data_IF_232864894174
#
_entry.id   IF_232864894174
#
_cell.length_a   1.000
_cell.length_b   1.000
_cell.length_c   1.000
_cell.angle_alpha   90.00
_cell.angle_beta   90.00
_cell.angle_gamma   90.00
#
_symmetry.space_group_name_H-M   'P 1'
#
loop_
_entity.id
_entity.type
_entity.pdbx_description
1 polymer ?
#
# COMPACT_ATOMS: atom_id res chain seq x y z
N UNK A 1 -19.32 41.86 25.62
CA UNK A 1 -17.97 41.18 25.83
C UNK A 1 -18.47 39.76 24.92
N UNK A 2 -19.21 39.53 23.79
CA UNK A 2 -19.51 38.43 23.18
C UNK A 2 -18.61 38.80 22.08
N UNK A 3 -18.29 39.85 21.09
CA UNK A 3 -17.00 40.10 20.03
C UNK A 3 -15.71 39.28 20.07
N UNK A 4 -15.60 38.66 21.71
CA UNK A 4 -14.62 38.47 21.46
C UNK A 4 -14.11 36.91 21.19
N UNK A 5 -15.26 36.55 21.61
CA UNK A 5 -15.27 34.59 21.34
C UNK A 5 -15.39 34.47 20.06
N UNK A 6 -15.56 35.62 18.89
CA UNK A 6 -15.61 35.17 17.53
C UNK A 6 -14.38 35.49 16.71
N UNK A 7 -13.68 36.06 17.34
CA UNK A 7 -12.03 36.96 16.80
C UNK A 7 -10.95 35.96 17.05
N UNK A 8 -11.16 34.77 18.15
CA UNK A 8 -9.76 33.53 17.85
C UNK A 8 -10.49 32.36 16.80
N UNK A 9 -11.38 31.82 16.01
CA UNK A 9 -11.40 30.95 15.11
C UNK A 9 -10.83 31.64 14.07
N UNK A 10 -11.36 32.76 13.63
CA UNK A 10 -11.01 33.98 12.57
C UNK A 10 -9.27 33.88 12.37
N UNK A 11 -8.93 34.29 13.39
CA UNK A 11 -7.60 34.70 13.46
C UNK A 11 -6.52 33.56 13.65
N UNK A 12 -6.80 32.61 14.42
CA UNK A 12 -6.45 31.28 14.29
C UNK A 12 -6.41 30.22 12.79
N UNK A 13 -7.07 30.54 11.90
CA UNK A 13 -7.31 29.78 10.52
C UNK A 13 -5.99 30.91 9.94
N UNK A 14 -6.86 32.01 10.00
CA UNK A 14 -5.85 33.26 8.87
C UNK A 14 -4.13 32.84 9.49
N UNK A 15 -3.58 32.86 10.24
CA UNK A 15 -2.37 32.67 10.77
C UNK A 15 -1.94 31.03 10.21
N UNK A 16 -2.96 29.79 10.33
CA UNK A 16 -2.80 28.71 10.23
C UNK A 16 -2.61 28.48 8.61
N UNK A 17 -3.39 29.21 7.82
CA UNK A 17 -3.40 29.22 6.55
C UNK A 17 -2.09 29.59 6.00
N UNK A 18 -1.32 31.26 6.30
CA UNK A 18 -0.40 31.45 6.13
C UNK A 18 0.76 30.81 6.53
N UNK A 19 0.66 30.08 7.56
CA UNK A 19 1.93 29.18 8.05
C UNK A 19 1.80 27.95 7.20
N UNK A 20 0.77 27.25 6.81
CA UNK A 20 1.15 25.77 5.84
C UNK A 20 0.62 26.03 4.81
N UNK A 21 0.29 27.62 3.51
CA UNK A 21 0.55 27.72 2.51
C UNK A 21 1.93 28.72 1.72
N UNK A 22 2.54 28.86 2.98
CA UNK A 22 3.46 30.07 2.95
C UNK A 22 3.17 31.51 2.02
N UNK A 23 1.86 31.45 2.10
CA UNK A 23 0.76 32.90 1.28
C UNK A 23 1.91 34.21 1.97
N UNK A 24 2.61 34.91 1.44
CA UNK A 24 2.90 36.06 1.69
C UNK A 24 1.78 36.93 2.11
N UNK A 25 1.62 38.02 3.02
CA UNK A 25 0.69 39.26 3.25
C UNK A 25 0.19 40.21 1.65
N UNK A 26 -0.52 39.79 1.13
CA UNK A 26 -0.92 40.78 -0.17
C UNK A 26 -0.56 42.26 -0.52
N UNK A 27 -0.80 42.92 0.66
CA UNK A 27 -0.50 44.14 1.02
C UNK A 27 0.93 44.35 2.36
N UNK A 28 2.39 44.32 1.86
CA UNK A 28 3.64 44.63 2.23
C UNK A 28 3.64 45.99 2.91
N UNK A 29 3.32 46.68 2.74
CA UNK A 29 3.07 48.31 3.00
C UNK A 29 1.88 48.89 3.95
N UNK A 30 1.29 47.91 4.01
CA UNK A 30 0.02 48.19 5.32
C UNK A 30 0.82 47.60 6.48
N UNK A 31 1.69 46.42 6.42
CA UNK A 31 2.37 46.30 8.01
C UNK A 31 3.29 46.59 8.55
N UNK A 32 3.40 46.71 9.55
CA UNK A 32 4.64 47.01 10.20
C UNK A 32 6.01 46.32 10.19
N UNK A 33 7.00 46.89 10.12
CA UNK A 33 8.36 46.18 9.62
C UNK A 33 8.56 45.19 10.41
N UNK A 34 8.03 45.16 11.58
CA UNK A 34 8.61 44.43 12.69
C UNK A 34 7.76 42.83 12.65
N UNK A 35 6.46 43.09 12.34
CA UNK A 35 5.55 41.67 12.36
C UNK A 35 5.91 41.27 11.15
N UNK A 36 5.80 41.77 9.73
CA UNK A 36 6.14 41.24 8.66
C UNK A 36 7.80 40.24 8.65
N UNK A 37 8.68 41.07 9.59
CA UNK A 37 9.93 40.54 9.48
C UNK A 37 9.15 38.80 10.16
N UNK A 38 8.96 38.89 11.45
CA UNK A 38 8.39 37.92 12.80
C UNK A 38 7.48 36.95 11.34
N UNK A 39 6.40 37.60 10.95
CA UNK A 39 5.09 36.30 9.80
C UNK A 39 6.85 35.93 9.33
N UNK A 40 7.56 36.34 8.34
CA UNK A 40 8.47 35.32 7.54
C UNK A 40 9.62 34.44 8.65
N UNK A 41 9.94 34.98 9.07
CA UNK A 41 10.36 34.12 10.27
C UNK A 41 9.94 33.25 10.76
N UNK A 42 8.93 33.15 10.67
CA UNK A 42 7.38 32.27 11.42
C UNK A 42 7.04 31.25 10.39
N UNK A 43 6.78 32.22 9.41
CA UNK A 43 6.74 30.75 7.97
C UNK A 43 7.83 29.95 7.82
N UNK A 44 9.24 30.57 7.59
CA UNK A 44 10.26 30.04 7.27
C UNK A 44 10.77 28.80 8.50
N UNK A 45 10.55 29.00 9.70
CA UNK A 45 10.77 28.00 11.20
C UNK A 45 9.56 27.12 11.11
N UNK A 46 8.38 27.25 10.54
CA UNK A 46 7.16 26.43 10.14
C UNK A 46 7.41 25.45 9.09
N UNK A 47 7.84 26.23 7.76
CA UNK A 47 7.72 25.09 6.46
C UNK A 47 9.83 24.32 6.87
N UNK A 48 10.38 24.88 7.42
CA UNK A 48 11.82 24.37 7.22
C UNK A 48 11.96 23.47 8.35
N UNK A 49 11.51 23.68 9.21
CA UNK A 49 11.20 22.88 10.57
C UNK A 49 10.27 21.75 10.86
N UNK A 50 8.76 22.14 10.86
CA UNK A 50 7.96 21.44 10.92
C UNK A 50 7.19 20.46 10.20
N UNK A 51 6.99 21.02 9.10
CA UNK A 51 6.89 20.16 7.84
C UNK A 51 7.77 19.40 7.41
N UNK A 52 8.79 19.18 7.22
CA UNK A 52 9.93 18.48 7.17
C UNK A 52 9.90 17.36 7.86
N UNK A 53 9.56 17.83 9.50
CA UNK A 53 9.79 16.37 10.47
C UNK A 53 8.00 15.70 10.55
N UNK A 54 7.16 16.26 10.12
CA UNK A 54 5.79 15.55 10.02
C UNK A 54 6.15 14.84 8.48
N UNK A 55 6.67 15.50 7.80
CA UNK A 55 6.84 14.47 6.49
C UNK A 55 7.58 13.14 6.62
N UNK A 56 8.56 13.45 7.71
CA UNK A 56 9.70 12.42 8.00
C UNK A 56 8.46 11.33 8.66
N UNK A 57 8.05 11.95 9.90
CA UNK A 57 7.21 10.92 10.72
C UNK A 57 6.10 10.25 9.72
N UNK A 58 5.36 11.16 9.18
CA UNK A 58 4.12 10.56 8.35
C UNK A 58 4.56 9.44 7.16
N UNK A 59 6.06 9.44 6.64
CA UNK A 59 6.44 8.49 6.00
C UNK A 59 7.00 7.67 6.58
N UNK A 60 7.42 7.68 7.63
CA UNK A 60 7.91 6.30 8.62
C UNK A 60 6.64 6.00 9.24
N UNK A 61 5.44 6.40 9.53
CA UNK A 61 4.01 5.79 9.91
C UNK A 61 3.67 4.75 9.02
N UNK A 62 3.82 5.54 7.79
CA UNK A 62 3.19 5.09 6.16
C UNK A 62 3.81 3.98 5.82
N UNK A 63 5.23 3.71 5.98
CA UNK A 63 6.18 2.59 5.59
C UNK A 63 5.81 1.45 6.85
N UNK A 64 5.90 1.67 8.33
CA UNK A 64 4.90 0.75 8.97
C UNK A 64 3.84 0.05 8.54
N UNK A 65 2.89 0.64 8.52
CA UNK A 65 1.75 0.29 8.20
C UNK A 65 1.26 -0.57 6.83
N UNK A 66 2.23 0.17 5.71
CA UNK A 66 2.10 -0.48 4.37
C UNK A 66 2.93 -2.17 4.69
N UNK A 67 3.88 -1.79 5.65
CA UNK A 67 4.53 -3.58 5.73
C UNK A 67 3.27 -4.23 6.56
N UNK A 68 2.25 -3.73 8.13
CA UNK A 68 1.30 -3.99 8.21
C UNK A 68 -0.20 -4.49 7.33
N UNK A 69 -0.68 -3.74 6.70
CA UNK A 69 -1.34 -3.71 5.32
C UNK A 69 -1.77 -5.45 5.09
N UNK A 70 -0.64 -6.14 4.38
CA UNK A 70 -1.16 -7.26 4.26
C UNK A 70 -1.23 -8.23 5.00
N UNK A 71 -0.72 -8.21 6.02
CA UNK A 71 -1.52 -9.15 7.12
C UNK A 71 -2.77 -8.65 7.93
N UNK A 72 -3.29 -7.75 7.92
CA UNK A 72 -4.41 -6.65 8.28
C UNK A 72 -5.64 -6.95 6.92
N UNK A 73 -5.28 -7.17 6.02
CA UNK A 73 -6.01 -7.32 4.94
C UNK A 73 -6.40 -9.07 4.85
N UNK A 74 -5.42 -10.06 5.21
CA UNK A 74 -5.28 -11.31 5.16
C UNK A 74 -6.51 -11.91 6.67
N UNK A 75 -6.04 -10.95 7.73
CA UNK A 75 -6.54 -11.02 8.61
C UNK A 75 -8.47 -11.17 8.58
N UNK A 76 -8.45 -9.50 8.39
CA UNK A 76 -10.03 -9.37 8.13
C UNK A 76 -10.43 -10.05 7.04
N UNK A 77 -10.47 -10.40 5.99
CA UNK A 77 -10.86 -11.62 5.05
C UNK A 77 -10.73 -13.43 5.77
N UNK A 78 -9.83 -13.62 6.44
CA UNK A 78 -9.93 -14.90 7.33
C UNK A 78 -10.94 -14.63 8.60
N UNK A 79 -11.37 -13.79 9.03
CA UNK A 79 -12.39 -12.94 10.35
C UNK A 79 -14.04 -13.43 9.11
N UNK A 80 -13.77 -12.60 7.88
CA UNK A 80 -15.17 -12.50 7.41
C UNK A 80 -15.01 -14.08 6.69
N UNK A 81 -14.43 -14.93 6.13
CA UNK A 81 -14.48 -16.35 6.08
C UNK A 81 -14.49 -17.31 7.03
N UNK A 82 -14.44 -17.14 8.64
CA UNK A 82 -14.67 -17.86 9.89
C UNK A 82 -16.32 -17.61 9.96
N UNK A 83 -16.56 -15.87 10.07
CA UNK A 83 -18.17 -15.21 10.47
C UNK A 83 -19.11 -16.27 9.25
N UNK A 84 -18.35 -16.04 7.82
CA UNK A 84 -19.63 -16.57 7.22
C UNK A 84 -19.61 -18.09 7.92
N UNK A 85 -18.46 -18.96 7.92
CA UNK A 85 -18.68 -20.65 8.33
C UNK A 85 -19.54 -21.09 9.31
N UNK A 86 -19.37 -19.84 10.68
CA UNK A 86 -19.61 -19.87 10.99
C UNK A 86 -21.72 -19.52 11.38
N UNK A 87 -21.93 -18.63 10.25
CA UNK A 87 -22.88 -18.56 10.76
C UNK A 87 -23.54 -19.91 9.50
N UNK A 88 -22.61 -20.25 8.78
CA UNK A 88 -23.46 -21.65 7.61
C UNK A 88 -23.59 -22.77 8.52
N UNK A 89 -22.99 -23.18 10.06
CA UNK A 89 -22.93 -24.27 10.47
C UNK A 89 -24.29 -24.14 11.21
N UNK A 90 -25.00 -22.64 11.35
CA UNK A 90 -25.90 -22.90 12.40
C UNK A 90 -27.53 -22.84 11.58
N UNK A 91 -27.00 -22.33 9.97
CA UNK A 91 -28.20 -22.51 9.50
C UNK A 91 -28.56 -23.76 8.84
N UNK A 92 -29.85 -24.32 8.48
CA UNK A 92 -30.02 -25.47 7.90
C UNK A 92 -29.52 -25.34 6.24
N UNK A 93 -28.35 -25.79 5.86
CA UNK A 93 -28.21 -26.16 4.69
C UNK A 93 -28.98 -27.10 3.53
N UNK A 94 -30.02 -27.64 3.99
CA UNK A 94 -30.65 -29.22 3.46
C UNK A 94 -32.23 -28.97 3.06
N UNK A 95 -32.57 -27.49 3.67
CA UNK A 95 -34.28 -27.50 2.95
C UNK A 95 -34.32 -27.40 2.10
N UNK A 96 -33.57 -26.86 0.91
CA UNK A 96 -34.06 -26.41 -0.59
C UNK A 96 -32.79 -27.13 -1.30
N UNK A 97 -32.98 -27.38 -2.43
CA UNK A 97 -32.37 -27.47 -3.92
C UNK A 97 -31.94 -26.48 -4.31
N UNK A 98 -30.47 -26.28 -4.53
CA UNK A 98 -29.70 -25.09 -5.57
C UNK A 98 -30.53 -24.64 -6.30
N UNK A 99 -31.47 -25.34 -7.15
CA UNK A 99 -32.00 -24.79 -8.36
C UNK A 99 -33.28 -24.10 -7.64
N UNK A 100 -34.02 -24.63 -6.54
CA UNK A 100 -34.96 -23.92 -6.22
C UNK A 100 -34.81 -22.71 -5.18
N UNK A 101 -33.52 -22.75 -4.21
CA UNK A 101 -32.82 -21.59 -3.78
C UNK A 101 -32.54 -20.50 -4.97
N UNK A 102 -31.76 -20.83 -5.68
CA UNK A 102 -31.20 -19.51 -6.51
C UNK A 102 -33.53 -19.19 -7.51
N UNK A 103 -34.04 -19.62 -7.78
CA UNK A 103 -35.47 -19.81 -7.99
C UNK A 103 -35.96 -18.34 -7.25
N UNK A 104 -35.67 -18.84 -6.10
CA UNK A 104 -36.56 -17.81 -4.32
C UNK A 104 -35.59 -16.82 -4.62
N UNK A 105 -34.08 -17.03 -4.73
CA UNK A 105 -33.60 -15.62 -4.08
C UNK A 105 -34.09 -14.77 -5.53
N UNK A 106 -34.12 -15.21 -6.91
CA UNK A 106 -34.38 -14.18 -8.01
C UNK A 106 -35.89 -13.66 -7.80
N UNK A 107 -36.71 -14.57 -7.55
CA UNK A 107 -37.69 -13.77 -7.06
C UNK A 107 -38.72 -12.77 -5.67
N UNK A 108 -37.19 -13.11 -5.14
CA UNK A 108 -37.61 -12.06 -3.93
C UNK A 108 -36.87 -10.98 -3.95
N UNK A 109 -35.69 -10.91 -4.71
CA UNK A 109 -34.92 -10.00 -5.34
C UNK A 109 -36.13 -9.01 -6.34
N UNK A 110 -36.23 -9.70 -7.26
CA UNK A 110 -37.48 -9.01 -7.87
C UNK A 110 -38.60 -8.35 -6.91
N UNK A 111 -38.83 -8.65 -6.40
CA UNK A 111 -40.32 -8.57 -5.39
C UNK A 111 -39.70 -7.67 -4.45
N UNK A 112 -38.75 -7.70 -3.84
CA UNK A 112 -38.29 -6.00 -3.00
C UNK A 112 -37.95 -5.19 -3.81
N UNK A 113 -37.29 -5.25 -5.01
CA UNK A 113 -36.89 -4.09 -6.21
C UNK A 113 -38.33 -3.67 -6.62
N UNK A 114 -39.59 -4.42 -6.62
CA UNK A 114 -41.10 -4.48 -6.76
C UNK A 114 -41.92 -3.18 -5.90
N UNK A 115 -41.26 -3.51 -4.39
CA UNK A 115 -41.68 -2.64 -2.89
C UNK A 115 -40.98 -1.70 -2.82
N UNK A 116 -40.06 -1.47 -3.62
CA UNK A 116 -39.29 -0.15 -3.93
C UNK A 116 -39.77 0.89 -4.88
N UNK A 117 -39.79 0.14 -5.93
CA UNK A 117 -40.68 0.95 -7.25
C UNK A 117 -42.22 1.30 -6.63
N UNK A 118 -42.43 1.16 -5.98
CA UNK A 118 -43.56 1.41 -5.64
C UNK A 118 -44.18 2.11 -4.26
N UNK A 119 -43.04 2.08 -3.58
CA UNK A 119 -43.16 3.08 -2.15
C UNK A 119 -42.09 4.61 -2.84
N UNK A 120 -41.48 4.57 -3.37
CA UNK A 120 -41.19 5.66 -4.57
C UNK A 120 -42.34 6.24 -5.47
N UNK A 121 -43.26 5.19 -5.81
CA UNK A 121 -44.50 5.79 -6.85
C UNK A 121 -45.62 6.57 -5.93
N UNK A 122 -46.20 5.96 -5.14
CA UNK A 122 -47.16 6.34 -4.31
C UNK A 122 -47.21 7.38 -3.47
N UNK A 123 -45.74 8.00 -3.03
CA UNK A 123 -45.71 8.99 -1.28
C UNK A 123 -46.72 8.84 -0.71
N UNK A 124 -47.30 7.75 -0.46
CA UNK A 124 -47.98 7.13 0.72
C UNK A 124 -47.51 5.77 1.69
N UNK A 125 -47.03 6.75 2.88
CA UNK A 125 -46.08 5.11 3.54
C UNK A 125 -46.99 3.93 3.80
N UNK A 126 -46.80 2.99 3.76
CA UNK A 126 -47.57 1.75 3.55
C UNK A 126 -46.87 0.96 5.07
N UNK A 127 -48.00 0.95 6.12
CA UNK A 127 -47.72 0.98 7.19
C UNK A 127 -46.91 -0.72 7.20
N UNK A 128 -46.10 -1.41 7.90
CA UNK A 128 -45.10 -2.69 7.33
C UNK A 128 -44.12 -2.52 6.20
N UNK A 129 -44.30 -2.05 5.44
CA UNK A 129 -43.00 -1.47 4.10
C UNK A 129 -41.63 -2.15 4.88
N UNK A 130 -41.52 -1.57 6.14
CA UNK A 130 -39.87 -1.81 6.53
C UNK A 130 -40.19 -3.28 6.59
N UNK A 131 -41.12 -4.32 7.63
CA UNK A 131 -41.00 -5.30 8.02
C UNK A 131 -41.14 -6.19 6.55
N UNK A 132 -42.10 -5.72 5.91
CA UNK A 132 -41.97 -6.62 4.31
C UNK A 132 -41.02 -6.94 3.73
N UNK A 133 -39.48 -5.60 3.27
CA UNK A 133 -38.62 -6.07 2.99
C UNK A 133 -37.49 -6.40 4.02
N UNK A 134 -37.48 -6.73 5.27
CA UNK A 134 -36.37 -7.29 5.70
C UNK A 134 -36.89 -8.75 5.81
N UNK A 135 -38.09 -9.16 5.94
CA UNK A 135 -38.20 -10.56 5.43
C UNK A 135 -37.84 -10.85 4.31
N UNK A 136 -38.43 -10.41 3.11
CA UNK A 136 -37.65 -10.68 1.69
C UNK A 136 -36.16 -10.32 1.79
N UNK A 137 -34.96 -9.39 2.16
CA UNK A 137 -34.14 -9.35 2.85
C UNK A 137 -33.17 -10.77 2.92
N UNK A 138 -34.07 -10.98 4.14
CA UNK A 138 -33.92 -12.29 4.84
C UNK A 138 -33.97 -13.48 3.96
N UNK A 139 -35.22 -13.51 3.35
CA UNK A 139 -35.53 -14.75 2.48
C UNK A 139 -34.19 -15.06 1.36
N UNK A 140 -33.90 -13.94 0.85
CA UNK A 140 -32.98 -13.58 -0.28
C UNK A 140 -31.56 -14.16 0.90
N UNK A 141 -31.03 -13.46 1.84
CA UNK A 141 -29.99 -14.21 1.96
C UNK A 141 -29.91 -15.65 2.73
N UNK A 142 -30.95 -16.14 3.54
CA UNK A 142 -31.16 -17.35 3.59
C UNK A 142 -30.67 -18.23 2.51
N UNK A 143 -31.59 -17.93 1.34
CA UNK A 143 -31.49 -19.03 -0.07
C UNK A 143 -29.60 -19.11 -0.47
N UNK A 144 -29.05 -18.04 -0.40
CA UNK A 144 -27.58 -18.08 -0.81
C UNK A 144 -27.16 -19.02 0.08
N UNK A 145 -26.85 -19.55 1.05
CA UNK A 145 -26.89 -20.51 2.12
C UNK A 145 -27.23 -22.10 1.72
N UNK A 146 -28.30 -22.18 0.80
CA UNK A 146 -28.55 -23.57 0.54
C UNK A 146 -28.04 -24.13 -0.40
N UNK A 147 -27.02 -24.22 -0.39
CA UNK A 147 -26.02 -25.51 -1.41
C UNK A 147 -25.66 -26.44 -0.89
N UNK A 148 -26.32 -27.57 -1.04
CA UNK A 148 -26.34 -28.92 -0.50
C UNK A 148 -24.96 -29.61 -0.51
N UNK A 149 -24.19 -29.62 -1.61
CA UNK A 149 -23.15 -29.81 -2.35
C UNK A 149 -21.53 -29.04 -1.77
N UNK A 150 -21.82 -28.39 -0.93
CA UNK A 150 -21.05 -27.71 -0.62
C UNK A 150 -20.03 -27.77 0.86
N UNK A 151 -18.66 -28.45 1.09
CA UNK A 151 -18.57 -28.87 2.16
C UNK A 151 -18.85 -28.82 3.91
N UNK A 152 -19.34 -27.37 3.89
CA UNK A 152 -19.98 -26.72 5.22
C UNK A 152 -21.72 -27.33 5.47
N UNK A 153 -22.36 -27.59 3.90
CA UNK A 153 -23.42 -28.30 4.55
C UNK A 153 -23.65 -29.72 4.47
N UNK A 154 -22.78 -30.45 4.96
CA UNK A 154 -22.62 -31.92 4.78
C UNK A 154 -22.82 -32.02 6.24
N UNK A 155 -24.13 -32.71 6.66
CA UNK A 155 -24.44 -32.61 8.32
C UNK A 155 -24.15 -34.06 8.99
N UNK A 156 -23.43 -33.43 9.84
CA UNK A 156 -22.65 -34.17 10.86
C UNK A 156 -22.94 -36.25 10.85
N UNK A 157 -24.30 -36.68 10.88
CA UNK A 157 -24.62 -38.01 10.36
C UNK A 157 -23.79 -38.78 9.11
N UNK A 158 -23.45 -37.62 7.93
CA UNK A 158 -22.35 -38.48 7.40
C UNK A 158 -20.42 -38.30 7.61
N UNK A 159 -20.55 -37.64 8.44
CA UNK A 159 -19.26 -37.42 9.01
C UNK A 159 -18.32 -38.56 9.32
N UNK A 160 -19.25 -39.35 10.42
CA UNK A 160 -18.66 -40.69 10.80
C UNK A 160 -18.94 -42.08 10.08
N UNK A 161 -19.34 -41.70 9.12
CA UNK A 161 -19.12 -43.13 7.95
C UNK A 161 -17.72 -43.25 7.13
N UNK A 162 -17.35 -41.62 6.91
CA UNK A 162 -16.22 -41.82 5.70
C UNK A 162 -15.26 -40.45 5.96
N UNK A 163 -13.93 -41.17 6.94
CA UNK A 163 -13.03 -40.00 6.67
C UNK A 163 -12.94 -38.45 6.23
N UNK A 164 -13.72 -37.57 6.44
CA UNK A 164 -14.12 -36.56 6.04
C UNK A 164 -12.86 -35.76 6.34
N UNK A 165 -11.88 -35.01 4.89
CA UNK A 165 -11.03 -34.33 5.36
C UNK A 165 -11.50 -32.77 5.57
N UNK A 166 -10.92 -32.62 6.53
CA UNK A 166 -11.05 -30.92 7.52
C UNK A 166 -10.38 -29.95 7.18
N UNK A 167 -10.59 -29.05 6.90
CA UNK A 167 -9.72 -27.81 6.46
C UNK A 167 -9.62 -26.57 7.33
N UNK A 168 -8.64 -26.93 8.33
CA UNK A 168 -8.05 -25.73 8.64
C UNK A 168 -7.49 -24.80 8.23
N UNK A 169 -8.68 -23.45 8.00
CA UNK A 169 -7.71 -22.39 7.37
C UNK A 169 -7.08 -21.47 8.76
N UNK A 170 -5.29 -21.94 9.11
CA UNK A 170 -4.64 -20.61 9.62
C UNK A 170 -4.22 -19.96 9.14
N UNK A 171 -4.09 -18.22 9.24
CA UNK A 171 -2.75 -17.71 8.82
C UNK A 171 -1.88 -17.43 9.50
N UNK A 172 -0.93 -18.46 9.44
CA UNK A 172 0.43 -18.18 10.20
C UNK A 172 1.61 -17.32 9.42
N UNK A 173 1.66 -15.73 10.60
CA UNK A 173 2.55 -14.62 10.35
C UNK A 173 4.01 -15.27 9.62
N UNK A 174 3.32 -14.47 7.82
CA UNK A 174 4.77 -14.83 7.19
C UNK A 174 6.03 -14.51 7.97
N UNK A 175 6.84 -15.39 8.25
CA UNK A 175 8.17 -15.25 8.97
C UNK A 175 9.00 -14.95 7.94
N UNK A 176 9.42 -13.80 8.60
CA UNK A 176 10.36 -12.96 7.64
C UNK A 176 11.45 -13.68 7.11
N UNK A 177 10.68 -13.84 5.62
CA UNK A 177 11.72 -14.30 4.30
C UNK A 177 13.04 -14.11 4.52
N UNK A 178 14.03 -14.89 5.32
CA UNK A 178 15.09 -14.73 5.95
C UNK A 178 15.97 -14.23 4.17
N UNK A 179 16.36 -12.84 4.38
CA UNK A 179 16.12 -12.02 3.49
C UNK A 179 17.37 -12.96 3.00
N UNK A 180 17.52 -13.54 1.66
CA UNK A 180 18.94 -14.11 1.33
C UNK A 180 20.15 -13.62 1.55
N UNK A 181 20.87 -14.05 2.65
CA UNK A 181 21.77 -13.78 3.07
C UNK A 181 22.83 -12.60 2.30
N UNK A 182 21.61 -11.26 2.49
CA UNK A 182 22.47 -10.00 2.17
C UNK A 182 24.13 -9.92 2.11
N UNK A 183 24.85 -10.32 0.67
CA UNK A 183 26.45 -10.33 1.32
C UNK A 183 26.96 -9.37 2.15
N UNK A 184 27.30 -9.36 3.14
CA UNK A 184 27.82 -9.36 4.39
C UNK A 184 28.51 -7.79 4.23
N UNK A 185 27.84 -6.54 5.16
CA UNK A 185 28.33 -5.31 4.20
C UNK A 185 29.76 -5.44 4.01
N UNK A 186 30.85 -6.06 4.19
CA UNK A 186 32.12 -6.54 4.15
C UNK A 186 32.19 -6.94 2.78
N UNK A 187 31.51 -7.94 2.43
CA UNK A 187 31.15 -8.27 0.79
C UNK A 187 31.53 -7.65 -0.16
N UNK A 188 29.82 -6.35 -0.08
CA UNK A 188 29.48 -5.05 -0.73
C UNK A 188 31.00 -4.36 -0.73
N UNK A 189 31.56 -4.63 0.37
CA UNK A 189 32.63 -3.67 0.41
C UNK A 189 33.96 -3.76 -0.57
N UNK A 190 33.53 -5.28 -0.51
CA UNK A 190 35.02 -6.04 -0.91
C UNK A 190 34.75 -5.69 -2.61
N UNK A 191 33.60 -6.15 -3.10
CA UNK A 191 33.17 -6.53 -4.75
C UNK A 191 33.22 -4.64 -4.99
N UNK A 192 33.12 -3.76 -4.29
CA UNK A 192 33.35 -2.07 -4.66
C UNK A 192 34.57 -2.02 -4.43
N UNK A 193 35.43 -2.38 -3.81
CA UNK A 193 36.95 -2.58 -3.90
C UNK A 193 37.54 -3.06 -5.08
N UNK A 194 37.06 -4.50 -5.16
CA UNK A 194 37.47 -4.86 -6.25
C UNK A 194 37.28 -3.96 -7.90
N UNK A 195 36.05 -3.96 -8.35
CA UNK A 195 35.94 -3.09 -8.72
C UNK A 195 36.59 -1.68 -9.46
N UNK A 196 36.71 -1.08 -8.18
CA UNK A 196 37.36 0.29 -8.32
C UNK A 196 38.70 0.08 -8.49
N UNK A 197 39.84 -1.20 -8.00
CA UNK A 197 41.06 -1.59 -8.32
C UNK A 197 40.44 -2.15 -9.70
N UNK A 198 40.50 -2.48 -10.27
CA UNK A 198 40.20 -3.10 -12.20
C UNK A 198 39.98 -1.60 -12.86
N UNK A 199 38.99 -0.93 -12.64
CA UNK A 199 38.81 0.55 -13.11
C UNK A 199 40.39 1.47 -13.20
N UNK A 200 40.73 1.26 -11.60
CA UNK A 200 42.19 2.34 -11.97
C UNK A 200 43.21 1.38 -12.13
N UNK A 201 43.73 -0.07 -12.29
CA UNK A 201 44.74 0.01 -13.41
C UNK A 201 44.31 0.00 -14.93
N UNK A 202 42.56 -0.02 -15.15
CA UNK A 202 42.91 0.25 -16.49
C UNK A 202 43.18 1.84 -16.88
N UNK A 203 42.47 2.62 -16.02
CA UNK A 203 42.86 4.08 -16.08
C UNK A 203 44.46 5.00 -16.30
N UNK A 204 45.25 3.98 -15.06
CA UNK A 204 46.68 3.78 -14.85
C UNK A 204 47.14 2.96 -15.30
N UNK A 205 47.52 2.48 -16.51
CA UNK A 205 48.16 1.35 -16.83
C UNK A 205 49.55 1.31 -16.20
N UNK A 206 50.11 0.80 -15.23
CA UNK A 206 51.41 1.06 -14.42
C UNK A 206 52.31 0.76 -15.61
N UNK A 207 53.12 1.71 -16.07
CA UNK A 207 54.27 1.37 -17.25
C UNK A 207 55.55 1.17 -16.01
N UNK A 208 55.03 -0.45 -15.83
CA UNK A 208 56.06 -1.29 -15.68
C UNK A 208 57.41 -1.47 -16.58
N UNK A 209 58.33 -0.89 -16.19
CA UNK A 209 59.86 -1.51 -16.20
C UNK A 209 59.88 -2.12 -17.90
N UNK A 210 60.04 -0.63 -18.61
CA UNK A 210 60.93 -0.18 -19.31
C UNK A 210 62.26 -0.75 -19.14
N UNK A 211 63.12 -1.94 -19.11
CA UNK A 211 64.35 -2.05 -18.82
C UNK A 211 64.99 -1.30 -20.38
N UNK A 212 66.28 -0.86 -20.52
CA UNK A 212 66.04 -0.10 -21.57
C UNK A 212 66.88 -0.84 -22.19
N UNK A 213 66.66 -0.32 -23.47
CA UNK A 213 68.26 -0.33 -24.84
C UNK A 213 67.85 0.74 -25.53
N UNK A 214 69.06 1.44 -25.30
CA UNK A 214 68.74 2.77 -25.98
C UNK A 214 69.31 2.88 -27.46
N UNK A 215 68.43 3.43 -28.18
CA UNK A 215 69.02 4.19 -29.48
C UNK A 215 67.52 5.19 -30.58
N UNK A 216 68.05 6.22 -30.61
CA UNK A 216 67.94 7.28 -32.00
C UNK A 216 66.41 7.57 -32.27
N UNK A 217 66.49 8.62 -32.34
CA UNK A 217 65.94 10.07 -32.93
C UNK A 217 64.22 9.55 -33.50
N UNK A 218 63.63 10.62 -33.38
CA UNK A 218 62.43 11.06 -34.01
C UNK A 218 61.39 11.65 -33.30
N UNK A 219 61.44 13.09 -33.77
CA UNK A 219 60.53 14.18 -33.65
C UNK A 219 59.35 13.43 -34.23
N UNK A 220 58.20 13.68 -33.19
CA UNK A 220 56.54 12.69 -33.31
C UNK A 220 56.02 13.14 -32.53
N UNK A 221 54.95 14.24 -32.09
CA UNK A 221 53.58 14.65 -32.12
C UNK A 221 52.89 13.90 -30.90
N UNK A 222 52.23 15.06 -29.97
CA UNK A 222 51.80 14.47 -28.61
C UNK A 222 50.35 13.65 -28.75
N UNK A 223 50.40 12.88 -28.55
CA UNK A 223 49.42 11.77 -28.17
C UNK A 223 48.10 12.63 -27.35
N UNK A 224 47.04 12.41 -28.42
CA UNK A 224 45.64 12.95 -28.29
C UNK A 224 45.01 11.71 -27.67
N UNK A 225 44.59 12.15 -25.87
CA UNK A 225 43.72 11.35 -25.07
C UNK A 225 42.55 11.08 -25.53
N UNK A 226 42.16 9.28 -25.41
CA UNK A 226 41.53 8.81 -25.41
C UNK A 226 40.02 9.28 -24.59
N UNK A 227 38.68 9.90 -25.42
CA UNK A 227 37.54 10.11 -24.72
C UNK A 227 36.86 8.93 -24.25
N UNK A 228 36.68 9.05 -23.17
CA UNK A 228 36.12 8.46 -22.18
C UNK A 228 34.90 8.07 -22.64
N UNK A 229 34.32 7.26 -23.32
CA UNK A 229 33.39 6.82 -23.35
C UNK A 229 32.29 6.10 -22.09
N UNK A 230 31.07 7.12 -22.14
CA UNK A 230 30.61 7.08 -20.79
C UNK A 230 29.08 5.72 -21.20
N UNK A 231 29.60 4.70 -21.98
CA UNK A 231 28.53 3.78 -22.42
C UNK A 231 29.05 2.31 -21.33
N UNK A 232 30.39 2.70 -21.07
CA UNK A 232 30.50 1.11 -20.22
C UNK A 232 30.11 1.13 -18.41
N UNK A 233 29.86 2.22 -18.12
CA UNK A 233 28.90 2.38 -16.68
C UNK A 233 27.88 2.29 -16.99
N UNK A 234 26.96 1.80 -18.01
CA UNK A 234 25.79 1.51 -17.97
C UNK A 234 25.39 0.06 -18.02
N UNK A 235 26.60 -0.40 -18.44
CA UNK A 235 26.46 -1.98 -18.63
C UNK A 235 26.36 -3.07 -17.28
N UNK A 236 27.15 -2.53 -16.17
CA UNK A 236 27.68 -3.46 -15.27
C UNK A 236 26.78 -3.49 -14.36
N UNK A 237 25.47 -2.79 -14.27
CA UNK A 237 24.24 -2.91 -13.81
C UNK A 237 23.37 -3.76 -14.06
N UNK A 238 23.37 -4.08 -15.36
CA UNK A 238 22.64 -4.98 -15.95
C UNK A 238 22.44 -6.31 -15.79
N UNK A 239 23.21 -6.87 -15.10
CA UNK A 239 23.59 -8.75 -15.24
C UNK A 239 23.05 -9.43 -13.71
N UNK A 240 22.76 -8.37 -12.56
CA UNK A 240 22.49 -9.06 -11.44
C UNK A 240 21.40 -10.05 -11.72
N UNK A 241 21.17 -10.63 -12.57
CA UNK A 241 19.51 -11.75 -12.73
C UNK A 241 19.20 -12.65 -11.46
N UNK A 242 18.69 -12.27 -10.73
CA UNK A 242 17.87 -13.12 -9.48
C UNK A 242 17.89 -14.31 -9.88
N UNK A 243 17.85 -15.67 -9.48
CA UNK A 243 17.73 -16.91 -9.61
C UNK A 243 16.26 -17.08 -8.81
N UNK A 244 15.25 -17.62 -10.16
CA UNK A 244 13.74 -17.97 -10.11
C UNK A 244 14.31 -19.26 -9.46
N UNK A 245 14.36 -19.85 -8.16
CA UNK A 245 14.39 -21.06 -7.76
C UNK A 245 12.98 -21.53 -7.59
N UNK A 246 12.85 -22.95 -7.34
CA UNK A 246 11.32 -23.88 -8.12
C UNK A 246 10.92 -24.12 -6.47
#
# INVERSE_FOLDING_TARGET
DDDTALLWPDTFHHSFNILITAALPEDPHNMPMLDLVLTYLAVLFFSVFFLNIFIGVITELYLLEKERVGLTFQHVRASSCLTFLLRARVLPCGVLSTQVALAVSVITALCALGLQCYCLRLEESIPFEGTAFVVLQTIMFLSAYQHPDQPWAVTNNMWHKGGGKHYLWFCKPREPEEKPDLPSKDDIRWVIHQELREALEEFFPLESDTKGDSQNTGAGKPPMMPNLRPELFGRALRTVRVPKDK
#
